data_IF_421900608059
#
_entry.id   IF_421900608059
#
_cell.length_a   1.000
_cell.length_b   1.000
_cell.length_c   1.000
_cell.angle_alpha   90.00
_cell.angle_beta   90.00
_cell.angle_gamma   90.00
#
_symmetry.space_group_name_H-M   'P 1'
#
loop_
_entity.id
_entity.type
_entity.pdbx_description
1 polymer ?
2 polymer ?
3 polymer ?
4 polymer ?
5 non-polymer ?
6 non-polymer ?
7 non-polymer ?
8 non-polymer ?
9 non-polymer ?
10 non-polymer ?
11 non-polymer ?
12 water ?
#
loop_
_entity_poly.entity_id
_entity_poly.type
_entity_poly.pdbx_seq_one_letter_code
_entity_poly.pdbx_strand_id
2 'polydeoxyribonucleotide' '(DC)(DG)(DG)(DC)(DC)(DT)(DA)(DC)(DG)' ?
3 'polydeoxyribonucleotide' '(DC)(DG)(DT)(DA)(DG)' ?
4 'polydeoxyribonucleotide' '(DG)(DC)(DC)(DG)' ?
#
# COMPACT_ATOMS: atom_id res chain seq x y z
N UNK A 12 -7.50 3.96 -24.29
CA UNK A 12 -7.26 3.73 -22.85
C UNK A 12 -8.04 2.51 -22.34
N UNK A 13 -7.32 1.46 -21.93
CA UNK A 13 -8.02 0.25 -21.45
C UNK A 13 -8.67 0.50 -20.08
N UNK A 14 -9.66 -0.33 -19.77
CA UNK A 14 -10.49 -0.03 -18.61
C UNK A 14 -9.85 -0.45 -17.28
N UNK A 15 -8.92 -1.40 -17.30
CA UNK A 15 -8.27 -1.90 -16.09
C UNK A 15 -6.88 -1.28 -15.93
N UNK A 16 -6.52 -0.92 -14.70
CA UNK A 16 -5.22 -0.28 -14.51
C UNK A 16 -4.05 -1.20 -14.84
N UNK A 17 -4.24 -2.52 -14.77
CA UNK A 17 -3.17 -3.46 -15.05
C UNK A 17 -2.89 -3.61 -16.54
N UNK A 18 -3.70 -2.97 -17.40
CA UNK A 18 -3.55 -3.03 -18.84
C UNK A 18 -2.79 -1.84 -19.42
N UNK A 19 -2.31 -0.93 -18.58
CA UNK A 19 -1.65 0.26 -19.07
C UNK A 19 -0.52 0.63 -18.13
N UNK A 20 0.58 1.17 -18.66
CA UNK A 20 1.65 1.63 -17.77
C UNK A 20 1.23 2.87 -17.01
N UNK A 21 1.58 2.91 -15.73
CA UNK A 21 1.31 4.08 -14.91
C UNK A 21 2.60 4.46 -14.20
N UNK A 22 3.26 5.54 -14.60
CA UNK A 22 4.54 5.93 -14.01
C UNK A 22 4.30 6.66 -12.70
N UNK A 23 5.39 6.79 -11.93
CA UNK A 23 5.26 7.39 -10.61
C UNK A 23 4.95 8.86 -10.70
N UNK A 24 5.61 9.55 -11.60
CA UNK A 24 5.33 10.96 -11.85
C UNK A 24 4.66 11.10 -13.21
N UNK A 25 3.82 12.12 -13.34
CA UNK A 25 2.98 12.20 -14.52
C UNK A 25 2.59 13.66 -14.79
N UNK A 26 1.55 13.85 -15.59
CA UNK A 26 1.24 15.15 -16.17
C UNK A 26 -0.10 15.68 -15.71
N UNK A 27 -0.72 15.07 -14.70
CA UNK A 27 -2.05 15.48 -14.25
C UNK A 27 -2.12 15.40 -12.73
N UNK A 28 -1.02 15.76 -12.08
CA UNK A 28 -0.90 15.55 -10.64
C UNK A 28 -2.01 16.20 -9.85
N UNK A 29 -2.30 17.48 -10.15
CA UNK A 29 -3.32 18.20 -9.41
C UNK A 29 -4.70 17.60 -9.57
N UNK A 30 -5.03 17.16 -10.79
CA UNK A 30 -6.33 16.55 -11.03
C UNK A 30 -6.45 15.23 -10.28
N UNK A 31 -5.41 14.40 -10.33
CA UNK A 31 -5.50 13.11 -9.68
C UNK A 31 -5.59 13.25 -8.17
N UNK A 32 -4.89 14.24 -7.59
CA UNK A 32 -4.91 14.43 -6.15
C UNK A 32 -6.32 14.80 -5.68
N UNK A 33 -7.03 15.62 -6.46
CA UNK A 33 -8.37 16.04 -6.08
C UNK A 33 -9.31 14.85 -6.08
N UNK A 34 -9.24 14.02 -7.13
CA UNK A 34 -10.09 12.85 -7.17
C UNK A 34 -9.75 11.88 -6.04
N UNK A 35 -8.47 11.79 -5.68
CA UNK A 35 -8.10 10.90 -4.56
C UNK A 35 -8.61 11.40 -3.23
N UNK A 36 -8.78 12.72 -3.05
CA UNK A 36 -9.45 13.22 -1.84
C UNK A 36 -10.87 12.66 -1.75
N UNK A 37 -11.61 12.73 -2.87
CA UNK A 37 -12.97 12.23 -2.87
C UNK A 37 -13.00 10.72 -2.67
N UNK A 38 -12.01 10.02 -3.20
CA UNK A 38 -11.93 8.57 -2.99
C UNK A 38 -11.75 8.27 -1.51
N UNK A 39 -10.82 8.97 -0.88
CA UNK A 39 -10.53 8.77 0.54
C UNK A 39 -11.77 9.05 1.37
N UNK A 40 -12.45 10.16 1.07
CA UNK A 40 -13.65 10.51 1.82
C UNK A 40 -14.72 9.45 1.67
N UNK A 41 -14.86 8.89 0.46
CA UNK A 41 -15.84 7.81 0.27
C UNK A 41 -15.49 6.61 1.13
N UNK A 42 -14.22 6.30 1.26
CA UNK A 42 -13.82 5.21 2.12
C UNK A 42 -14.19 5.48 3.57
N UNK A 43 -14.02 6.72 4.01
CA UNK A 43 -14.37 7.03 5.40
C UNK A 43 -15.86 6.87 5.67
N UNK A 44 -16.68 6.96 4.63
CA UNK A 44 -18.13 6.77 4.78
C UNK A 44 -18.56 5.34 4.47
N UNK A 45 -17.61 4.44 4.23
CA UNK A 45 -17.93 3.05 3.95
C UNK A 45 -18.42 2.75 2.55
N UNK A 46 -18.21 3.64 1.59
CA UNK A 46 -18.66 3.39 0.22
C UNK A 46 -17.45 2.98 -0.60
N UNK A 47 -17.16 1.69 -0.59
CA UNK A 47 -16.02 1.16 -1.31
C UNK A 47 -16.21 1.31 -2.82
N UNK A 48 -17.44 1.25 -3.30
CA UNK A 48 -17.66 1.39 -4.73
C UNK A 48 -17.29 2.77 -5.23
N UNK A 49 -17.76 3.81 -4.55
CA UNK A 49 -17.39 5.17 -4.94
C UNK A 49 -15.90 5.40 -4.77
N UNK A 50 -15.30 4.86 -3.71
CA UNK A 50 -13.84 4.96 -3.55
C UNK A 50 -13.13 4.40 -4.76
N UNK A 51 -13.58 3.22 -5.22
CA UNK A 51 -12.93 2.58 -6.36
C UNK A 51 -13.08 3.42 -7.62
N UNK A 52 -14.28 3.92 -7.90
CA UNK A 52 -14.43 4.72 -9.12
C UNK A 52 -13.54 5.96 -9.08
N UNK A 53 -13.48 6.67 -7.94
CA UNK A 53 -12.65 7.87 -7.87
C UNK A 53 -11.16 7.52 -7.98
N UNK A 54 -10.74 6.41 -7.35
CA UNK A 54 -9.36 5.95 -7.48
C UNK A 54 -9.03 5.58 -8.91
N UNK A 55 -9.96 4.86 -9.58
CA UNK A 55 -9.73 4.45 -10.96
C UNK A 55 -9.66 5.66 -11.89
N UNK A 56 -10.56 6.63 -11.71
CA UNK A 56 -10.51 7.85 -12.51
C UNK A 56 -9.21 8.60 -12.30
N UNK A 57 -8.77 8.73 -11.05
CA UNK A 57 -7.48 9.36 -10.80
C UNK A 57 -6.36 8.62 -11.54
N UNK A 58 -6.41 7.28 -11.49
CA UNK A 58 -5.35 6.48 -12.10
C UNK A 58 -5.33 6.63 -13.62
N UNK A 59 -6.50 6.79 -14.24
CA UNK A 59 -6.54 7.02 -15.68
C UNK A 59 -5.75 8.27 -16.02
N UNK A 60 -5.91 9.33 -15.21
CA UNK A 60 -5.21 10.56 -15.50
C UNK A 60 -3.71 10.39 -15.33
N UNK A 61 -3.28 9.57 -14.36
CA UNK A 61 -1.86 9.32 -14.21
C UNK A 61 -1.25 8.65 -15.43
N UNK A 62 -2.05 7.89 -16.18
CA UNK A 62 -1.56 7.13 -17.32
C UNK A 62 -1.58 7.90 -18.63
N UNK A 63 -2.15 9.11 -18.64
CA UNK A 63 -2.21 9.90 -19.86
C UNK A 63 -0.83 10.45 -20.21
N UNK A 64 -0.58 10.66 -21.51
CA UNK A 64 0.75 11.12 -21.95
C UNK A 64 0.99 12.61 -21.84
N UNK A 65 -0.03 13.39 -21.48
CA UNK A 65 0.13 14.84 -21.41
C UNK A 65 -0.98 15.40 -20.53
N UNK A 66 -0.92 16.69 -20.21
CA UNK A 66 -1.96 17.26 -19.33
C UNK A 66 -3.32 17.35 -20.01
N UNK A 67 -4.36 17.09 -19.22
CA UNK A 67 -5.71 17.45 -19.61
C UNK A 67 -5.88 18.96 -19.48
N UNK A 68 -6.25 19.61 -20.59
CA UNK A 68 -6.47 21.05 -20.65
C UNK A 68 -7.93 21.41 -20.88
N UNK A 69 -8.70 20.52 -21.46
CA UNK A 69 -10.09 20.83 -21.83
C UNK A 69 -10.95 19.63 -21.48
N UNK A 70 -12.19 19.92 -21.09
CA UNK A 70 -13.13 18.86 -20.74
C UNK A 70 -13.26 17.84 -21.85
N UNK A 71 -13.19 18.30 -23.10
CA UNK A 71 -13.34 17.43 -24.25
C UNK A 71 -12.38 16.25 -24.22
N UNK A 72 -11.23 16.41 -23.55
CA UNK A 72 -10.25 15.33 -23.53
C UNK A 72 -10.66 14.18 -22.61
N UNK A 73 -11.74 14.34 -21.86
CA UNK A 73 -12.22 13.25 -21.02
C UNK A 73 -13.21 12.33 -21.73
N UNK A 74 -13.76 12.76 -22.86
CA UNK A 74 -14.74 11.93 -23.57
C UNK A 74 -14.07 10.62 -24.01
N UNK A 75 -14.73 9.52 -23.76
CA UNK A 75 -14.17 8.23 -24.07
C UNK A 75 -13.23 7.67 -23.01
N UNK A 76 -12.81 8.47 -22.01
CA UNK A 76 -11.92 7.85 -21.01
C UNK A 76 -12.73 7.00 -20.03
N UNK A 77 -12.25 5.81 -19.70
CA UNK A 77 -12.97 4.97 -18.74
C UNK A 77 -12.99 5.60 -17.36
N UNK A 78 -14.11 5.40 -16.65
CA UNK A 78 -14.33 5.79 -15.26
C UNK A 78 -14.57 7.28 -15.10
N UNK A 79 -14.79 8.02 -16.20
CA UNK A 79 -15.20 9.42 -16.15
C UNK A 79 -16.65 9.53 -16.55
N UNK A 80 -17.51 9.73 -15.55
CA UNK A 80 -18.90 10.03 -15.74
C UNK A 80 -19.22 11.45 -15.34
N UNK A 81 -20.48 11.68 -15.00
CA UNK A 81 -20.91 13.03 -14.68
C UNK A 81 -20.12 13.61 -13.51
N UNK A 82 -19.96 12.81 -12.45
CA UNK A 82 -19.39 13.35 -11.22
C UNK A 82 -17.90 13.64 -11.38
N UNK A 83 -17.11 12.65 -11.80
CA UNK A 83 -15.67 12.86 -11.94
C UNK A 83 -15.37 13.92 -12.98
N UNK A 84 -16.19 13.99 -14.03
CA UNK A 84 -15.97 15.00 -15.06
C UNK A 84 -16.25 16.39 -14.52
N UNK A 85 -17.25 16.55 -13.65
CA UNK A 85 -17.53 17.86 -13.10
C UNK A 85 -16.42 18.33 -12.18
N UNK A 86 -15.80 17.41 -11.44
CA UNK A 86 -14.66 17.77 -10.61
C UNK A 86 -13.54 18.35 -11.47
N UNK A 87 -13.20 17.65 -12.55
CA UNK A 87 -12.11 18.10 -13.42
C UNK A 87 -12.48 19.43 -14.08
N UNK A 88 -13.74 19.56 -14.52
CA UNK A 88 -14.16 20.80 -15.17
C UNK A 88 -13.99 22.00 -14.24
N UNK A 89 -14.35 21.83 -12.97
CA UNK A 89 -14.22 22.95 -12.03
C UNK A 89 -12.75 23.26 -11.77
N UNK A 90 -11.90 22.25 -11.70
CA UNK A 90 -10.47 22.49 -11.52
C UNK A 90 -9.88 23.22 -12.72
N UNK A 91 -10.30 22.83 -13.94
CA UNK A 91 -9.78 23.47 -15.14
C UNK A 91 -10.22 24.92 -15.23
N UNK A 92 -11.46 25.21 -14.87
CA UNK A 92 -11.99 26.55 -15.03
C UNK A 92 -11.67 27.47 -13.86
N UNK A 93 -11.62 26.97 -12.63
CA UNK A 93 -11.42 27.82 -11.46
C UNK A 93 -10.19 27.49 -10.64
N UNK A 94 -9.50 26.37 -10.90
CA UNK A 94 -8.36 25.97 -10.12
C UNK A 94 -8.69 25.32 -8.79
N UNK A 95 -9.97 25.16 -8.47
CA UNK A 95 -10.43 24.51 -7.25
C UNK A 95 -11.79 23.90 -7.53
N UNK A 96 -12.09 22.81 -6.85
CA UNK A 96 -13.39 22.15 -6.91
C UNK A 96 -14.06 22.33 -5.55
N UNK A 97 -15.24 22.95 -5.54
CA UNK A 97 -15.84 23.30 -4.25
C UNK A 97 -16.11 22.07 -3.41
N UNK A 98 -16.55 20.98 -4.04
CA UNK A 98 -16.77 19.75 -3.29
C UNK A 98 -15.50 19.27 -2.60
N UNK A 99 -14.39 19.27 -3.33
CA UNK A 99 -13.12 18.83 -2.78
C UNK A 99 -12.73 19.71 -1.59
N UNK A 100 -12.85 21.03 -1.73
CA UNK A 100 -12.44 21.91 -0.64
C UNK A 100 -13.33 21.74 0.58
N UNK A 101 -14.62 21.49 0.36
CA UNK A 101 -15.53 21.28 1.48
C UNK A 101 -15.18 20.00 2.23
N UNK A 102 -14.79 18.97 1.49
CA UNK A 102 -14.31 17.75 2.14
C UNK A 102 -13.05 18.06 2.93
N UNK A 103 -12.09 18.72 2.30
CA UNK A 103 -10.81 18.99 2.93
C UNK A 103 -10.95 19.66 4.28
N UNK A 104 -11.83 20.65 4.39
CA UNK A 104 -11.93 21.41 5.62
C UNK A 104 -12.91 20.79 6.62
N UNK A 105 -13.61 19.72 6.24
CA UNK A 105 -14.65 19.19 7.10
C UNK A 105 -14.06 18.49 8.32
N UNK A 106 -14.72 18.68 9.47
CA UNK A 106 -14.28 18.04 10.70
C UNK A 106 -14.27 16.53 10.54
N UNK A 107 -15.29 15.98 9.90
CA UNK A 107 -15.37 14.54 9.68
C UNK A 107 -14.18 14.03 8.89
N UNK A 108 -13.84 14.68 7.78
CA UNK A 108 -12.73 14.21 6.98
C UNK A 108 -11.42 14.33 7.76
N UNK A 109 -11.17 15.48 8.37
CA UNK A 109 -9.88 15.67 9.03
C UNK A 109 -9.71 14.69 10.20
N UNK A 110 -10.76 14.46 10.97
CA UNK A 110 -10.64 13.57 12.12
C UNK A 110 -10.53 12.11 11.68
N UNK A 111 -11.29 11.68 10.68
CA UNK A 111 -11.16 10.31 10.25
C UNK A 111 -9.77 10.07 9.65
N UNK A 112 -9.25 11.05 8.91
CA UNK A 112 -7.89 10.93 8.41
C UNK A 112 -6.89 10.81 9.55
N UNK A 113 -7.01 11.68 10.57
CA UNK A 113 -6.11 11.61 11.72
C UNK A 113 -6.20 10.27 12.43
N UNK A 114 -7.41 9.78 12.65
CA UNK A 114 -7.55 8.55 13.43
C UNK A 114 -7.10 7.33 12.63
N UNK A 115 -7.49 7.25 11.36
CA UNK A 115 -7.13 6.07 10.60
C UNK A 115 -5.63 6.02 10.30
N UNK A 116 -4.94 7.16 10.34
CA UNK A 116 -3.49 7.17 10.21
C UNK A 116 -2.82 6.39 11.32
N UNK A 117 -3.49 6.25 12.48
CA UNK A 117 -2.90 5.55 13.60
C UNK A 117 -2.77 4.06 13.29
N UNK A 118 -1.57 3.50 13.50
CA UNK A 118 -1.38 2.06 13.43
C UNK A 118 -2.24 1.37 14.49
N UNK A 119 -3.13 0.48 14.05
CA UNK A 119 -4.05 -0.21 14.93
C UNK A 119 -5.47 0.28 14.86
N UNK A 120 -5.72 1.37 14.11
CA UNK A 120 -7.02 1.98 14.00
C UNK A 120 -7.44 1.95 12.55
N UNK A 121 -8.58 1.29 12.27
CA UNK A 121 -9.18 1.32 10.96
C UNK A 121 -10.37 2.25 10.86
N UNK A 122 -11.03 2.22 9.70
CA UNK A 122 -12.19 3.08 9.48
C UNK A 122 -13.26 2.81 10.52
N UNK A 123 -13.55 1.53 10.82
CA UNK A 123 -14.63 1.22 11.75
C UNK A 123 -14.35 1.76 13.14
N UNK A 124 -13.11 1.60 13.63
CA UNK A 124 -12.79 2.14 14.95
C UNK A 124 -12.83 3.67 14.95
N UNK A 125 -12.18 4.30 13.96
CA UNK A 125 -12.17 5.75 13.87
C UNK A 125 -13.58 6.32 13.84
N UNK A 126 -14.47 5.70 13.05
CA UNK A 126 -15.85 6.17 12.97
C UNK A 126 -16.55 6.07 14.32
N UNK A 127 -16.34 4.97 15.05
CA UNK A 127 -16.95 4.85 16.37
C UNK A 127 -16.45 5.95 17.30
N UNK A 128 -15.14 6.18 17.33
CA UNK A 128 -14.58 7.25 18.16
C UNK A 128 -15.15 8.60 17.74
N UNK A 129 -15.30 8.82 16.42
CA UNK A 129 -15.89 10.06 15.93
C UNK A 129 -17.29 10.25 16.49
N UNK A 130 -18.11 9.20 16.42
CA UNK A 130 -19.48 9.30 16.90
C UNK A 130 -19.51 9.51 18.41
N UNK A 131 -18.51 9.03 19.13
CA UNK A 131 -18.45 9.24 20.58
C UNK A 131 -18.00 10.64 20.94
N UNK A 132 -17.60 11.45 19.97
CA UNK A 132 -17.22 12.82 20.22
C UNK A 132 -15.73 13.07 20.25
N UNK A 133 -14.91 12.05 19.99
CA UNK A 133 -13.47 12.20 20.06
C UNK A 133 -12.98 12.87 18.77
N UNK A 134 -11.97 13.74 18.90
CA UNK A 134 -11.50 14.51 17.76
C UNK A 134 -9.99 14.61 17.62
N UNK A 135 -9.21 14.46 18.70
CA UNK A 135 -7.78 14.69 18.68
C UNK A 135 -7.03 13.50 19.25
N UNK A 136 -5.72 13.43 18.96
CA UNK A 136 -4.91 12.37 19.54
C UNK A 136 -4.90 12.48 21.06
N UNK A 137 -4.84 13.70 21.59
CA UNK A 137 -4.82 13.84 23.05
C UNK A 137 -6.13 13.36 23.68
N UNK A 138 -7.25 13.52 22.97
CA UNK A 138 -8.49 12.88 23.41
C UNK A 138 -8.30 11.38 23.63
N UNK A 139 -7.60 10.71 22.71
CA UNK A 139 -7.41 9.27 22.83
C UNK A 139 -6.42 8.93 23.94
N UNK A 140 -5.42 9.78 24.13
CA UNK A 140 -4.44 9.53 25.19
C UNK A 140 -5.05 9.68 26.58
N UNK A 141 -6.12 10.46 26.72
CA UNK A 141 -6.74 10.66 28.03
C UNK A 141 -7.77 9.59 28.37
N UNK A 142 -7.78 8.47 27.65
CA UNK A 142 -8.68 7.36 27.92
C UNK A 142 -7.99 6.09 27.47
N UNK A 143 -6.79 5.80 27.97
CA UNK A 143 -5.94 4.78 27.35
C UNK A 143 -6.37 3.36 27.63
N UNK A 144 -7.27 3.14 28.58
CA UNK A 144 -7.71 1.78 28.90
C UNK A 144 -8.56 1.20 27.78
N UNK A 145 -9.18 2.05 26.97
CA UNK A 145 -9.97 1.62 25.82
C UNK A 145 -9.12 1.16 24.65
N UNK A 146 -7.81 1.42 24.68
CA UNK A 146 -6.95 1.13 23.53
C UNK A 146 -6.36 -0.27 23.58
N UNK A 147 -6.21 -0.87 22.41
CA UNK A 147 -5.47 -2.11 22.31
C UNK A 147 -3.98 -1.83 22.44
N UNK A 148 -3.20 -2.89 22.70
CA UNK A 148 -1.75 -2.73 22.76
C UNK A 148 -1.23 -2.16 21.46
N UNK A 149 -1.78 -2.62 20.34
CA UNK A 149 -1.36 -2.15 19.03
C UNK A 149 -1.65 -0.66 18.90
N UNK A 150 -2.84 -0.25 19.33
CA UNK A 150 -3.21 1.16 19.22
C UNK A 150 -2.35 2.01 20.13
N UNK A 151 -2.00 1.51 21.32
CA UNK A 151 -1.13 2.27 22.21
C UNK A 151 0.21 2.51 21.56
N UNK A 152 0.77 1.47 20.94
CA UNK A 152 2.03 1.61 20.21
C UNK A 152 1.89 2.59 19.07
N UNK A 153 0.80 2.50 18.32
CA UNK A 153 0.59 3.42 17.21
C UNK A 153 0.47 4.86 17.67
N UNK A 154 -0.18 5.08 18.82
CA UNK A 154 -0.35 6.43 19.33
C UNK A 154 0.95 6.96 19.92
N UNK A 155 1.68 6.13 20.69
CA UNK A 155 2.96 6.61 21.23
C UNK A 155 3.93 7.01 20.12
N UNK A 156 3.98 6.22 19.05
CA UNK A 156 4.93 6.44 17.94
C UNK A 156 4.36 7.28 16.81
N UNK A 157 3.19 7.89 17.00
CA UNK A 157 2.49 8.47 15.86
C UNK A 157 3.32 9.57 15.19
N UNK A 158 4.00 10.39 15.98
CA UNK A 158 4.75 11.50 15.39
C UNK A 158 5.86 10.99 14.48
N UNK A 159 6.69 10.06 14.99
CA UNK A 159 7.73 9.48 14.14
C UNK A 159 7.12 8.80 12.91
N UNK A 160 6.01 8.09 13.09
CA UNK A 160 5.45 7.33 11.99
C UNK A 160 4.80 8.22 10.94
N UNK A 161 4.59 9.48 11.26
CA UNK A 161 4.08 10.47 10.32
C UNK A 161 5.18 11.11 9.49
N UNK A 162 6.43 10.87 9.81
CA UNK A 162 7.61 11.38 9.13
C UNK A 162 7.96 10.44 7.99
N UNK A 163 8.12 10.92 6.75
CA UNK A 163 8.40 9.99 5.66
C UNK A 163 9.71 9.25 5.84
N UNK A 164 9.68 7.96 5.49
CA UNK A 164 10.87 7.14 5.41
C UNK A 164 11.59 7.49 4.11
N UNK A 165 12.90 7.74 4.19
CA UNK A 165 13.64 8.11 2.99
C UNK A 165 14.28 6.88 2.37
N UNK A 166 14.35 6.86 1.03
CA UNK A 166 15.04 5.76 0.37
C UNK A 166 16.45 5.66 0.94
N UNK A 167 16.99 6.80 1.34
CA UNK A 167 18.31 6.80 1.98
C UNK A 167 18.33 6.00 3.27
N UNK A 168 17.20 5.88 3.99
CA UNK A 168 17.13 5.10 5.22
C UNK A 168 17.06 3.59 4.96
N UNK A 169 16.60 3.19 3.78
CA UNK A 169 16.16 1.81 3.56
C UNK A 169 17.35 0.86 3.48
N UNK A 170 18.46 1.32 2.89
CA UNK A 170 19.63 0.47 2.73
C UNK A 170 20.15 -0.02 4.07
N UNK A 171 20.32 0.91 5.02
CA UNK A 171 20.83 0.55 6.34
C UNK A 171 19.90 -0.44 7.02
N UNK A 172 18.60 -0.18 6.94
CA UNK A 172 17.60 -1.11 7.46
C UNK A 172 17.78 -2.50 6.85
N UNK A 173 17.83 -2.56 5.52
CA UNK A 173 17.88 -3.86 4.85
C UNK A 173 19.07 -4.67 5.32
N UNK A 174 20.21 -4.03 5.56
CA UNK A 174 21.35 -4.82 5.97
C UNK A 174 21.14 -5.38 7.39
N UNK A 175 20.47 -4.62 8.25
CA UNK A 175 20.20 -5.14 9.58
C UNK A 175 19.26 -6.34 9.50
N UNK A 176 18.24 -6.26 8.64
CA UNK A 176 17.32 -7.37 8.48
C UNK A 176 18.03 -8.57 7.86
N UNK A 177 18.91 -8.33 6.88
CA UNK A 177 19.68 -9.42 6.28
C UNK A 177 20.55 -10.13 7.30
N UNK A 178 21.17 -9.38 8.23
CA UNK A 178 22.00 -10.01 9.25
C UNK A 178 21.17 -10.98 10.09
N UNK A 179 19.98 -10.53 10.53
CA UNK A 179 19.14 -11.40 11.35
C UNK A 179 18.65 -12.61 10.56
N UNK A 180 18.26 -12.38 9.30
CA UNK A 180 17.75 -13.42 8.43
C UNK A 180 18.82 -14.47 8.16
N UNK A 181 20.06 -14.03 7.97
CA UNK A 181 21.16 -14.97 7.73
C UNK A 181 21.52 -15.84 8.91
N UNK A 182 21.37 -15.32 10.13
CA UNK A 182 21.56 -16.15 11.31
C UNK A 182 20.38 -17.09 11.48
N UNK A 183 19.19 -16.59 11.17
CA UNK A 183 17.99 -17.40 11.34
C UNK A 183 17.97 -18.55 10.36
N UNK A 184 18.44 -18.32 9.13
CA UNK A 184 18.48 -19.37 8.11
C UNK A 184 19.50 -19.00 7.03
N UNK A 185 20.71 -19.51 7.12
CA UNK A 185 21.70 -19.23 6.08
C UNK A 185 21.18 -19.55 4.68
N UNK A 186 21.46 -18.64 3.76
CA UNK A 186 20.98 -18.73 2.41
C UNK A 186 19.68 -18.03 2.16
N UNK A 187 18.97 -17.63 3.22
CA UNK A 187 17.72 -16.91 2.99
C UNK A 187 18.01 -15.50 2.49
N UNK A 188 17.08 -14.98 1.68
CA UNK A 188 17.28 -13.72 1.00
C UNK A 188 16.21 -12.73 1.41
N UNK A 189 16.54 -11.45 1.25
CA UNK A 189 15.66 -10.35 1.60
C UNK A 189 15.51 -9.48 0.35
N UNK A 190 14.27 -9.23 -0.05
CA UNK A 190 13.98 -8.40 -1.23
C UNK A 190 13.14 -7.20 -0.82
N UNK A 191 13.57 -6.00 -1.23
CA UNK A 191 12.77 -4.80 -0.99
C UNK A 191 11.58 -4.77 -1.92
N UNK A 192 10.39 -4.58 -1.35
CA UNK A 192 9.15 -4.51 -2.14
C UNK A 192 8.41 -3.19 -1.88
N UNK A 193 7.09 -3.20 -2.02
CA UNK A 193 6.30 -1.99 -1.80
C UNK A 193 6.68 -0.84 -2.72
N UNK A 194 6.38 0.38 -2.24
CA UNK A 194 6.58 1.55 -3.07
C UNK A 194 8.02 1.82 -3.46
N UNK A 195 8.98 1.46 -2.58
CA UNK A 195 10.37 1.72 -2.94
C UNK A 195 10.76 0.90 -4.15
N UNK A 196 10.21 -0.32 -4.29
CA UNK A 196 10.54 -1.11 -5.48
C UNK A 196 9.94 -0.49 -6.75
N UNK A 197 8.84 0.23 -6.62
CA UNK A 197 8.26 0.98 -7.73
C UNK A 197 8.95 2.31 -8.01
N UNK A 198 9.99 2.65 -7.27
CA UNK A 198 10.81 3.82 -7.53
C UNK A 198 10.54 5.00 -6.63
N UNK A 199 9.66 4.87 -5.66
CA UNK A 199 9.40 5.99 -4.75
C UNK A 199 10.66 6.35 -4.00
N UNK A 200 10.83 7.64 -3.74
CA UNK A 200 11.96 8.13 -2.99
C UNK A 200 11.63 8.24 -1.51
N UNK A 201 10.36 8.13 -1.15
CA UNK A 201 9.87 8.20 0.23
C UNK A 201 8.75 7.18 0.42
N UNK A 202 8.42 6.90 1.67
CA UNK A 202 7.30 6.03 1.93
C UNK A 202 6.88 6.13 3.38
N UNK A 203 5.72 5.54 3.68
CA UNK A 203 5.21 5.49 5.05
C UNK A 203 5.74 4.30 5.82
N UNK A 204 6.39 3.37 5.14
CA UNK A 204 6.96 2.19 5.78
C UNK A 204 7.89 1.52 4.79
N UNK A 205 8.56 0.47 5.25
CA UNK A 205 9.43 -0.34 4.41
C UNK A 205 8.88 -1.75 4.38
N UNK A 206 8.81 -2.35 3.19
CA UNK A 206 8.27 -3.68 2.96
C UNK A 206 9.35 -4.62 2.47
N UNK A 207 9.53 -5.75 3.16
CA UNK A 207 10.54 -6.73 2.76
C UNK A 207 9.91 -8.11 2.60
N UNK A 208 10.39 -8.83 1.59
CA UNK A 208 9.95 -10.19 1.26
C UNK A 208 11.13 -11.13 1.40
N UNK A 209 10.96 -12.18 2.20
CA UNK A 209 12.01 -13.11 2.57
C UNK A 209 11.68 -14.49 2.00
N UNK A 210 12.67 -15.15 1.40
CA UNK A 210 12.49 -16.52 0.94
C UNK A 210 13.81 -17.25 1.07
N UNK A 211 13.81 -18.49 0.62
CA UNK A 211 15.02 -19.34 0.62
C UNK A 211 14.95 -20.19 -0.63
N UNK A 212 16.09 -20.43 -1.31
CA UNK A 212 16.04 -21.12 -2.61
C UNK A 212 15.61 -22.58 -2.52
N UNK A 213 15.70 -23.20 -1.35
CA UNK A 213 15.30 -24.60 -1.18
C UNK A 213 13.87 -24.64 -0.63
N UNK A 214 12.93 -25.08 -1.46
CA UNK A 214 11.55 -25.13 -1.06
C UNK A 214 11.36 -25.88 0.25
N UNK A 215 10.63 -25.24 1.16
CA UNK A 215 10.36 -25.79 2.46
C UNK A 215 11.28 -25.30 3.55
N UNK A 216 12.47 -24.83 3.20
CA UNK A 216 13.40 -24.38 4.22
C UNK A 216 12.90 -23.13 4.92
N UNK A 217 11.98 -22.38 4.30
CA UNK A 217 11.47 -21.16 4.90
C UNK A 217 10.42 -21.41 5.98
N UNK A 218 9.96 -22.63 6.15
CA UNK A 218 8.97 -22.92 7.19
C UNK A 218 9.54 -22.53 8.54
N UNK A 219 8.73 -21.82 9.33
CA UNK A 219 9.11 -21.42 10.67
C UNK A 219 10.12 -20.31 10.75
N UNK A 220 10.41 -19.64 9.63
CA UNK A 220 11.50 -18.67 9.60
C UNK A 220 11.15 -17.37 10.32
N UNK A 221 9.96 -16.84 10.12
CA UNK A 221 9.71 -15.48 10.60
C UNK A 221 9.84 -15.37 12.12
N UNK A 222 9.36 -16.31 12.93
CA UNK A 222 9.61 -16.19 14.37
C UNK A 222 11.08 -16.14 14.72
N UNK A 223 11.90 -16.90 13.99
CA UNK A 223 13.34 -16.92 14.24
C UNK A 223 13.95 -15.57 13.89
N UNK A 224 13.45 -14.92 12.84
CA UNK A 224 13.95 -13.62 12.45
C UNK A 224 13.56 -12.58 13.49
N UNK A 225 12.29 -12.63 13.91
CA UNK A 225 11.79 -11.64 14.86
C UNK A 225 12.51 -11.72 16.20
N UNK A 226 12.76 -12.94 16.68
CA UNK A 226 13.45 -13.11 17.95
C UNK A 226 14.83 -12.47 17.90
N UNK A 227 15.51 -12.63 16.76
CA UNK A 227 16.87 -12.12 16.61
C UNK A 227 16.88 -10.60 16.53
N UNK A 228 15.94 -10.02 15.80
CA UNK A 228 15.83 -8.57 15.76
C UNK A 228 15.50 -8.02 17.13
N UNK A 229 14.64 -8.72 17.87
CA UNK A 229 14.27 -8.27 19.20
C UNK A 229 15.47 -8.35 20.15
N UNK A 230 16.26 -9.43 20.04
CA UNK A 230 17.45 -9.56 20.87
C UNK A 230 18.47 -8.45 20.57
N UNK A 231 18.48 -7.93 19.35
CA UNK A 231 19.36 -6.83 18.98
C UNK A 231 18.82 -5.48 19.45
N UNK A 232 17.67 -5.46 20.12
CA UNK A 232 17.09 -4.22 20.61
C UNK A 232 16.51 -3.32 19.53
N UNK A 233 16.19 -3.88 18.37
CA UNK A 233 15.72 -3.06 17.27
C UNK A 233 14.22 -2.97 17.15
N UNK A 234 13.48 -3.77 17.91
CA UNK A 234 12.05 -3.89 17.74
C UNK A 234 11.37 -3.10 18.85
N UNK A 235 10.69 -2.02 18.46
CA UNK A 235 9.92 -1.24 19.39
C UNK A 235 8.53 -1.84 19.62
N UNK A 236 7.99 -2.51 18.62
CA UNK A 236 6.70 -3.15 18.71
C UNK A 236 6.58 -4.27 17.68
N UNK A 237 6.05 -5.41 18.12
CA UNK A 237 5.50 -6.38 17.18
C UNK A 237 4.54 -7.27 17.95
N UNK A 238 3.66 -7.94 17.23
CA UNK A 238 2.57 -8.65 17.90
C UNK A 238 3.09 -9.77 18.79
N UNK A 258 3.32 -19.74 15.06
CA UNK A 258 3.76 -19.65 13.67
C UNK A 258 3.09 -18.47 12.97
N UNK A 259 3.80 -17.82 12.05
CA UNK A 259 3.24 -16.73 11.27
C UNK A 259 4.15 -16.46 10.08
N UNK A 260 3.60 -15.75 9.07
CA UNK A 260 4.32 -15.42 7.84
C UNK A 260 4.30 -13.94 7.46
N UNK A 261 3.53 -13.10 8.16
CA UNK A 261 3.58 -11.66 8.00
C UNK A 261 3.78 -11.03 9.38
N UNK A 262 4.66 -10.04 9.45
CA UNK A 262 4.90 -9.32 10.71
C UNK A 262 4.86 -7.83 10.42
N UNK A 263 4.02 -7.11 11.17
CA UNK A 263 3.87 -5.67 11.05
C UNK A 263 4.51 -5.07 12.28
N UNK A 264 5.70 -4.51 12.14
CA UNK A 264 6.38 -4.07 13.35
C UNK A 264 6.85 -2.63 13.23
N UNK A 265 7.29 -2.11 14.37
CA UNK A 265 7.89 -0.78 14.50
C UNK A 265 9.35 -1.02 14.90
N UNK A 266 10.28 -0.53 14.09
CA UNK A 266 11.72 -0.67 14.24
C UNK A 266 12.32 0.60 14.81
N UNK A 267 13.40 0.46 15.58
CA UNK A 267 14.24 1.58 15.92
C UNK A 267 15.25 1.81 14.80
N UNK A 268 15.20 2.96 14.16
CA UNK A 268 16.17 3.26 13.11
C UNK A 268 17.13 4.37 13.51
N UNK A 269 18.44 4.12 13.43
CA UNK A 269 19.42 5.17 13.75
C UNK A 269 19.15 6.50 13.05
N UNK A 270 19.51 7.57 13.77
CA UNK A 270 19.48 8.95 13.30
C UNK A 270 20.68 9.62 13.90
N UNK A 271 21.15 10.74 13.35
CA UNK A 271 22.31 11.41 13.93
C UNK A 271 22.12 11.71 15.41
N UNK A 272 22.88 11.03 16.26
CA UNK A 272 22.81 11.27 17.69
C UNK A 272 21.56 10.76 18.38
N UNK A 273 20.73 9.99 17.67
CA UNK A 273 19.48 9.50 18.24
C UNK A 273 18.90 8.43 17.33
N UNK A 274 17.57 8.33 17.26
CA UNK A 274 16.93 7.35 16.40
C UNK A 274 15.49 7.78 16.17
N UNK A 275 14.82 7.06 15.27
CA UNK A 275 13.40 7.30 15.06
C UNK A 275 12.70 5.97 14.83
N UNK A 276 11.42 5.94 15.18
CA UNK A 276 10.58 4.79 14.92
C UNK A 276 10.15 4.74 13.46
N UNK A 277 10.22 3.56 12.88
CA UNK A 277 9.83 3.32 11.48
C UNK A 277 8.97 2.06 11.42
N UNK A 278 7.92 2.10 10.62
CA UNK A 278 7.13 0.90 10.35
C UNK A 278 7.84 0.03 9.31
N UNK A 279 7.97 -1.26 9.62
CA UNK A 279 8.57 -2.25 8.74
C UNK A 279 7.66 -3.48 8.67
N UNK A 280 7.37 -3.94 7.45
CA UNK A 280 6.61 -5.15 7.22
C UNK A 280 7.57 -6.23 6.71
N UNK A 281 7.51 -7.40 7.30
CA UNK A 281 8.30 -8.55 6.87
C UNK A 281 7.34 -9.65 6.49
N UNK A 282 7.55 -10.25 5.32
CA UNK A 282 6.70 -11.34 4.86
C UNK A 282 7.59 -12.45 4.33
N UNK A 283 7.23 -13.69 4.64
CA UNK A 283 7.96 -14.86 4.19
C UNK A 283 7.11 -15.60 3.17
N UNK A 284 7.75 -16.07 2.11
CA UNK A 284 7.11 -16.93 1.12
C UNK A 284 8.01 -18.08 0.72
N UNK A 285 7.46 -19.26 0.46
CA UNK A 285 8.25 -20.31 -0.20
C UNK A 285 8.63 -19.86 -1.60
N UNK A 286 9.76 -20.39 -2.07
CA UNK A 286 10.26 -19.90 -3.35
C UNK A 286 9.29 -20.21 -4.48
N UNK A 287 8.51 -21.30 -4.37
CA UNK A 287 7.47 -21.58 -5.36
C UNK A 287 6.43 -20.45 -5.47
N UNK A 288 6.18 -19.74 -4.36
CA UNK A 288 5.19 -18.66 -4.34
C UNK A 288 5.84 -17.30 -4.51
N UNK A 289 7.17 -17.22 -4.49
CA UNK A 289 7.84 -15.93 -4.45
C UNK A 289 7.37 -15.00 -5.56
N UNK A 290 7.20 -15.44 -6.81
CA UNK A 290 6.76 -14.45 -7.84
C UNK A 290 5.41 -13.86 -7.54
N UNK A 291 4.51 -14.67 -7.00
CA UNK A 291 3.19 -14.13 -6.63
C UNK A 291 3.28 -13.17 -5.45
N UNK A 292 4.13 -13.50 -4.49
CA UNK A 292 4.26 -12.62 -3.33
C UNK A 292 4.97 -11.32 -3.70
N UNK A 293 6.00 -11.42 -4.54
CA UNK A 293 6.69 -10.24 -5.04
C UNK A 293 5.72 -9.34 -5.79
N UNK A 294 4.95 -9.93 -6.69
CA UNK A 294 3.96 -9.15 -7.43
C UNK A 294 2.97 -8.49 -6.48
N UNK A 295 2.37 -9.25 -5.59
CA UNK A 295 1.37 -8.67 -4.69
C UNK A 295 1.92 -7.57 -3.79
N UNK A 296 3.10 -7.81 -3.20
CA UNK A 296 3.65 -6.86 -2.25
C UNK A 296 4.33 -5.67 -2.93
N UNK A 297 4.57 -5.71 -4.23
CA UNK A 297 5.11 -4.55 -4.92
C UNK A 297 4.03 -3.56 -5.30
N UNK A 298 2.78 -4.00 -5.40
CA UNK A 298 1.70 -3.02 -5.56
C UNK A 298 1.69 -2.39 -6.96
N UNK A 299 1.16 -1.16 -7.04
CA UNK A 299 0.42 -0.48 -5.99
C UNK A 299 -0.81 -1.25 -5.54
N UNK A 300 -1.42 -0.77 -4.44
CA UNK A 300 -2.65 -1.38 -3.96
C UNK A 300 -3.72 -1.40 -5.07
N UNK A 301 -3.94 -0.26 -5.72
CA UNK A 301 -4.96 -0.26 -6.78
C UNK A 301 -4.56 -1.16 -7.93
N UNK A 302 -3.27 -1.16 -8.30
CA UNK A 302 -2.83 -2.04 -9.36
C UNK A 302 -3.19 -3.49 -9.06
N UNK A 303 -2.92 -3.94 -7.83
CA UNK A 303 -3.14 -5.34 -7.52
C UNK A 303 -4.64 -5.67 -7.43
N UNK A 304 -5.46 -4.77 -6.88
CA UNK A 304 -6.92 -4.96 -6.89
C UNK A 304 -7.41 -5.10 -8.31
N UNK A 305 -6.93 -4.22 -9.19
CA UNK A 305 -7.33 -4.27 -10.58
C UNK A 305 -6.83 -5.54 -11.26
N UNK A 306 -5.62 -5.97 -10.94
CA UNK A 306 -5.09 -7.19 -11.56
C UNK A 306 -5.87 -8.42 -11.12
N UNK A 307 -6.23 -8.50 -9.83
CA UNK A 307 -7.04 -9.61 -9.34
C UNK A 307 -8.45 -9.56 -9.94
N UNK A 308 -9.01 -8.36 -10.08
CA UNK A 308 -10.31 -8.22 -10.72
C UNK A 308 -10.26 -8.68 -12.18
N UNK A 309 -9.22 -8.25 -12.90
CA UNK A 309 -9.05 -8.64 -14.29
C UNK A 309 -8.91 -10.15 -14.43
N UNK A 310 -8.08 -10.74 -13.58
CA UNK A 310 -7.85 -12.17 -13.63
C UNK A 310 -9.16 -12.93 -13.52
N UNK A 311 -9.97 -12.57 -12.53
CA UNK A 311 -11.18 -13.32 -12.26
C UNK A 311 -12.26 -13.04 -13.31
N UNK A 312 -12.48 -11.77 -13.61
CA UNK A 312 -13.61 -11.39 -14.46
C UNK A 312 -13.32 -11.59 -15.94
N UNK A 313 -12.08 -11.35 -16.36
CA UNK A 313 -11.77 -11.48 -17.79
C UNK A 313 -11.17 -12.83 -18.15
N UNK A 314 -10.42 -13.46 -17.23
CA UNK A 314 -9.72 -14.68 -17.54
C UNK A 314 -10.24 -15.90 -16.78
N UNK A 315 -11.15 -15.70 -15.82
CA UNK A 315 -11.67 -16.81 -15.06
C UNK A 315 -10.68 -17.49 -14.14
N UNK A 316 -9.61 -16.80 -13.78
CA UNK A 316 -8.56 -17.30 -12.89
C UNK A 316 -8.53 -16.49 -11.60
N UNK A 317 -8.15 -17.16 -10.50
CA UNK A 317 -8.19 -16.55 -9.16
C UNK A 317 -6.78 -16.28 -8.67
N UNK A 318 -6.47 -15.01 -8.46
CA UNK A 318 -5.12 -14.56 -8.11
C UNK A 318 -5.03 -14.07 -6.68
N UNK A 319 -3.97 -14.48 -5.98
CA UNK A 319 -3.63 -13.88 -4.70
C UNK A 319 -2.11 -13.89 -4.59
N UNK A 320 -1.60 -13.55 -3.39
CA UNK A 320 -0.16 -13.49 -3.20
C UNK A 320 0.49 -14.85 -3.04
N UNK A 321 -0.28 -15.93 -3.09
CA UNK A 321 0.24 -17.28 -3.02
C UNK A 321 0.25 -17.99 -4.36
N UNK A 322 -0.54 -17.54 -5.33
CA UNK A 322 -0.67 -18.30 -6.55
C UNK A 322 -1.81 -17.81 -7.41
N UNK A 323 -2.02 -18.56 -8.50
CA UNK A 323 -2.99 -18.24 -9.56
C UNK A 323 -3.70 -19.54 -9.88
N UNK A 324 -5.00 -19.60 -9.61
CA UNK A 324 -5.75 -20.85 -9.62
C UNK A 324 -6.74 -20.87 -10.78
N UNK A 325 -6.75 -21.98 -11.51
CA UNK A 325 -7.76 -22.24 -12.51
C UNK A 325 -8.85 -23.07 -11.87
N UNK A 326 -10.03 -22.50 -11.59
CA UNK A 326 -11.05 -23.24 -10.85
C UNK A 326 -11.79 -24.26 -11.68
N UNK A 327 -11.63 -24.25 -12.98
CA UNK A 327 -12.26 -25.30 -13.79
C UNK A 327 -11.38 -26.55 -13.88
N UNK A 328 -10.08 -26.38 -14.07
CA UNK A 328 -9.18 -27.54 -14.07
C UNK A 328 -8.67 -27.88 -12.68
N UNK A 329 -8.90 -27.03 -11.68
CA UNK A 329 -8.49 -27.29 -10.32
C UNK A 329 -6.98 -27.37 -10.21
N UNK A 330 -6.31 -26.41 -10.86
CA UNK A 330 -4.85 -26.44 -10.92
C UNK A 330 -4.29 -25.06 -10.66
N UNK A 331 -3.08 -25.03 -10.11
CA UNK A 331 -2.33 -23.82 -9.84
C UNK A 331 -1.27 -23.64 -10.91
N UNK A 332 -1.11 -22.40 -11.37
CA UNK A 332 -0.06 -22.08 -12.32
C UNK A 332 1.28 -22.00 -11.61
N UNK A 333 2.29 -22.61 -12.19
CA UNK A 333 3.64 -22.49 -11.68
C UNK A 333 4.20 -21.24 -12.32
N UNK A 334 4.81 -20.40 -11.53
CA UNK A 334 5.46 -19.22 -12.06
C UNK A 334 6.87 -19.17 -11.51
N UNK A 335 7.82 -18.85 -12.39
CA UNK A 335 9.20 -18.65 -11.98
C UNK A 335 9.59 -17.17 -11.92
N UNK A 336 8.70 -16.28 -12.38
CA UNK A 336 8.99 -14.86 -12.47
C UNK A 336 7.67 -14.10 -12.54
N UNK A 337 7.75 -12.80 -12.24
CA UNK A 337 6.61 -11.93 -12.51
C UNK A 337 6.25 -11.95 -14.00
N UNK A 338 7.26 -12.00 -14.87
CA UNK A 338 6.98 -12.07 -16.30
C UNK A 338 6.05 -13.23 -16.62
N UNK A 339 6.28 -14.40 -15.97
CA UNK A 339 5.43 -15.57 -16.19
C UNK A 339 3.98 -15.23 -15.88
N UNK A 340 3.76 -14.51 -14.77
CA UNK A 340 2.41 -14.24 -14.32
C UNK A 340 1.68 -13.32 -15.30
N UNK A 341 2.34 -12.24 -15.74
CA UNK A 341 1.72 -11.41 -16.78
C UNK A 341 1.39 -12.23 -18.03
N UNK A 342 2.30 -13.12 -18.46
CA UNK A 342 2.02 -13.95 -19.62
C UNK A 342 0.81 -14.87 -19.40
N UNK A 343 0.74 -15.51 -18.22
CA UNK A 343 -0.38 -16.39 -17.91
C UNK A 343 -1.70 -15.65 -18.12
N UNK A 344 -1.75 -14.38 -17.68
CA UNK A 344 -2.94 -13.54 -17.71
C UNK A 344 -3.15 -12.82 -19.04
N UNK A 345 -2.29 -13.04 -20.04
CA UNK A 345 -2.47 -12.39 -21.33
C UNK A 345 -2.23 -10.89 -21.35
N UNK A 346 -1.39 -10.40 -20.44
CA UNK A 346 -1.12 -8.99 -20.27
C UNK A 346 0.32 -8.67 -20.67
N UNK A 347 0.53 -7.52 -21.27
CA UNK A 347 1.89 -7.07 -21.53
C UNK A 347 2.58 -6.83 -20.20
N UNK A 348 3.86 -7.23 -20.11
CA UNK A 348 4.60 -7.06 -18.88
C UNK A 348 4.79 -5.57 -18.56
N UNK A 349 4.59 -5.23 -17.28
CA UNK A 349 4.86 -3.91 -16.74
C UNK A 349 5.92 -4.04 -15.65
N UNK A 350 7.07 -3.38 -15.76
CA UNK A 350 8.00 -3.37 -14.63
C UNK A 350 7.41 -2.64 -13.45
N UNK A 351 8.01 -2.79 -12.27
CA UNK A 351 7.41 -2.18 -11.06
C UNK A 351 7.20 -0.68 -11.18
N UNK A 352 8.10 0.01 -11.86
CA UNK A 352 7.96 1.46 -11.93
C UNK A 352 6.82 1.90 -12.83
N UNK A 353 6.17 0.98 -13.55
CA UNK A 353 4.96 1.27 -14.32
C UNK A 353 3.70 0.68 -13.70
N UNK A 354 3.76 0.33 -12.42
CA UNK A 354 2.62 -0.21 -11.67
C UNK A 354 2.10 0.78 -10.64
N UNK A 355 2.35 2.07 -10.86
CA UNK A 355 1.98 3.12 -9.90
C UNK A 355 0.57 3.60 -10.14
N UNK A 356 -0.36 2.67 -10.26
CA UNK A 356 -1.76 3.02 -10.44
C UNK A 356 -2.31 3.71 -9.20
X LIG E 1 3.84 3.56 1.04
X LIG E 1 2.74 4.45 1.59
X LIG E 1 4.52 2.64 2.03
X LIG E 1 4.87 4.38 0.34
X LIG E 1 3.19 2.74 -0.20
X LIG E 1 3.24 1.19 -0.50
X LIG E 1 2.87 1.06 -1.95
X LIG E 1 4.60 0.67 -0.11
X LIG E 1 2.03 0.59 0.33
X LIG E 1 1.96 -0.31 1.67
X LIG E 1 3.40 -0.31 2.28
X LIG E 1 0.74 0.20 2.38
X LIG E 1 1.60 -1.73 1.05
X LIG E 1 2.62 -2.50 0.42
X LIG E 1 2.05 -3.23 -0.77
X LIG E 1 1.14 -4.23 -0.28
X LIG E 1 1.16 -2.41 -1.69
X LIG E 1 1.88 -1.63 -2.65
X LIG E 1 0.42 -3.56 -2.39
X LIG E 1 0.09 -4.45 -1.18
X LIG E 1 -1.19 -4.09 -0.58
X LIG E 1 -1.45 -3.11 0.36
X LIG E 1 -2.72 -3.02 0.70
X LIG E 1 -3.33 -3.98 -0.11
X LIG E 1 -4.70 -4.35 -0.22
X LIG E 1 -5.68 -3.88 0.39
X LIG E 1 -4.87 -5.35 -1.16
X LIG E 1 -3.86 -5.95 -1.87
X LIG E 1 -4.21 -6.92 -2.73
X LIG E 1 -2.58 -5.62 -1.79
X LIG E 1 -2.40 -4.63 -0.89
X LIG F 1 4.13 0.44 -0.15
X LIG F 1 3.20 1.33 -0.95
X LIG F 1 3.79 2.60 -1.50
X LIG F 1 2.47 0.55 -2.04
X LIG F 1 1.96 1.77 -0.05
X LIG F 1 1.95 2.51 1.36
X LIG F 1 2.06 4.00 1.15
X LIG F 1 0.56 2.15 1.82
X LIG F 1 3.12 1.95 2.15
X LIG G 1 -3.31 -12.23 -0.98
X LIG G 1 -2.97 -10.97 -0.44
X LIG G 1 -2.84 -13.48 -0.26
X LIG G 1 -2.55 -14.51 -1.07
X LIG H 1 -19.72 -1.01 -1.78
X LIG H 1 -19.93 0.37 -1.94
X LIG H 1 -19.78 -1.42 -0.30
X LIG H 1 -19.01 -0.53 0.48
X LIG I 1 -4.98 15.08 -23.07
X LIG I 1 -5.31 14.59 -24.34
X LIG I 1 -4.15 14.09 -22.24
X LIG I 1 -3.26 13.31 -22.99
X LIG J 1 11.27 -29.95 6.20
X LIG J 1 12.02 -29.36 7.21
X LIG J 1 11.58 -29.27 4.86
X LIG J 1 10.69 -29.72 3.89
X LIG K 1 -4.62 2.75 10.81
X LIG L 1 7.71 11.58 -3.46
X LIG L 1 7.81 9.81 -3.91
X LIG L 1 8.02 9.08 -2.68
X LIG L 1 6.56 9.43 -4.52
X LIG L 1 8.98 9.70 -4.77
X LIG M 1 -6.98 5.53 -4.71
X LIG N 1 3.67 -1.94 4.39
X LIG O 1 5.12 0.47 1.98
X LIG P 1 -17.63 27.53 -13.38
X LIG Q 1 0.56 -18.75 3.46
X LIG R 1 -17.70 8.85 -19.70
X LIG S 1 0.21 -8.74 -0.94
X LIG S 1 -0.78 -9.24 -1.78
X LIG S 1 -0.44 -8.07 0.26
X LIG S 1 -1.33 -8.99 0.82
X LIG T 1 -0.89 0.99 3.24
#
# INVERSE_FOLDING_TARGET
GSAAAPLSPAWMPAYACQRPTPLTHHNTGLSEALEILAEAAGFEGSEGRLLTFCRAASVLKALPSPVTTLSQLQGLPHFGEHSSRVVQELLEHGVCEEVERVRRSERYQTMKLFTQIFGVGVKTADRWYREGLRTLDDLREQPQKLTQQQKAGLQHHQDLSTPVLRSDVDALQQVVEEAVGQALPGATVTLTGGFRRGKLQGHDVDFLITHPKEGQEAGLLPRVMCRLQDQGLILYHQHQHSCCESPTRLAQQSHMDAFERSFCIFRLPQPGSWKAVRVDLVVAPVSQFPFALLGWTGSKLFQRELRRFSRKEKGLWLNSHGLFDPEQKTFFQAASEEDIFRHLGLEYLPPEQRNA
DGT PG O1G O2G O3G O3B PB O1B O2B O3A PA O1A O2A O5' C5' C4' O4' C3' O3' C2' C1' N9 C8 N7 C5 C6 O6 N1 C2 N2 N3 C4
PPV O11 P1 O21 O31 OPP P2 O12 O22 O32
EDO C1 O1 C2 O2
EDO C1 O1 C2 O2
EDO C1 O1 C2 O2
EDO C1 O1 C2 O2
NA NA
EPE C10 S O1S O2S O3S
DTT S1
MN MN
MN MN
MN MN
MN MN
MN MN
EDO C1 O1 C2 O2
MN MN
#
